data_IF_364643971779
#
_entry.id   IF_364643971779
#
_cell.length_a   1.000
_cell.length_b   1.000
_cell.length_c   1.000
_cell.angle_alpha   90.00
_cell.angle_beta   90.00
_cell.angle_gamma   90.00
#
_symmetry.space_group_name_H-M   'P 1'
#
loop_
_entity.id
_entity.type
_entity.pdbx_description
1 polymer ?
#
# COMPACT_ATOMS: atom_id res chain seq x y z
N UNK A 1 2.10 25.96 -41.13
CA UNK A 1 2.19 26.53 -39.60
C UNK A 1 0.96 25.43 -38.63
N UNK A 2 -0.01 26.25 -38.97
CA UNK A 2 -1.60 25.56 -38.20
C UNK A 2 -1.75 24.29 -37.92
N UNK A 3 -1.52 23.46 -38.78
CA UNK A 3 -1.42 21.52 -39.06
C UNK A 3 -0.56 21.40 -38.03
N UNK A 4 0.82 21.75 -37.21
CA UNK A 4 1.69 21.32 -37.02
C UNK A 4 1.69 21.01 -35.25
N UNK A 5 1.08 22.48 -35.03
CA UNK A 5 0.51 22.99 -33.87
C UNK A 5 -1.03 21.25 -33.34
N UNK A 6 -1.41 21.38 -33.84
CA UNK A 6 -3.12 20.34 -34.14
C UNK A 6 -1.88 19.15 -33.54
N UNK A 7 -1.18 18.87 -34.36
CA UNK A 7 -0.37 17.35 -34.48
C UNK A 7 -0.06 17.65 -32.79
N UNK A 8 1.09 18.42 -32.73
CA UNK A 8 1.24 18.54 -30.90
C UNK A 8 0.46 18.60 -29.88
N UNK A 9 -0.75 18.99 -30.25
CA UNK A 9 -1.86 18.89 -29.00
C UNK A 9 -2.44 17.43 -29.08
N UNK A 10 -2.48 17.37 -30.25
CA UNK A 10 -3.28 15.42 -30.34
C UNK A 10 -2.06 14.77 -30.08
N UNK A 11 -0.86 14.62 -29.87
CA UNK A 11 0.20 13.88 -29.44
C UNK A 11 0.41 14.08 -28.17
N UNK A 12 0.50 15.23 -27.47
CA UNK A 12 0.25 15.41 -25.77
C UNK A 12 -0.93 15.19 -24.86
N UNK A 13 -2.26 15.20 -25.64
CA UNK A 13 -3.15 14.20 -25.26
C UNK A 13 -3.36 12.99 -25.51
N UNK A 14 -3.21 12.09 -26.27
CA UNK A 14 -2.33 10.90 -26.46
C UNK A 14 -1.65 10.36 -25.56
N UNK A 15 -0.27 11.10 -24.77
CA UNK A 15 0.48 11.05 -23.51
C UNK A 15 0.16 11.47 -22.31
N UNK A 16 -1.32 12.02 -21.98
CA UNK A 16 -1.72 12.13 -20.51
C UNK A 16 -2.57 10.18 -21.06
N UNK A 17 -1.87 9.52 -19.87
CA UNK A 17 -2.17 8.17 -19.09
C UNK A 17 -3.34 8.41 -18.47
N UNK A 18 -4.32 7.52 -18.99
CA UNK A 18 -5.49 7.44 -18.42
C UNK A 18 -5.78 7.27 -16.93
N UNK A 19 -5.87 8.15 -16.40
CA UNK A 19 -5.99 7.92 -14.66
C UNK A 19 -7.48 7.04 -14.61
N UNK A 20 -6.93 5.83 -13.95
CA UNK A 20 -8.07 4.92 -13.42
C UNK A 20 -9.12 5.55 -12.67
N UNK A 21 -10.18 5.73 -12.63
CA UNK A 21 -11.42 6.00 -11.57
C UNK A 21 -11.22 4.71 -10.61
N UNK A 22 -11.27 4.87 -9.21
CA UNK A 22 -11.83 3.80 -8.34
C UNK A 22 -12.98 4.34 -7.48
N UNK A 23 -13.81 3.63 -7.62
CA UNK A 23 -15.26 3.86 -6.74
C UNK A 23 -14.97 3.07 -5.49
N UNK A 24 -15.20 3.85 -4.41
CA UNK A 24 -15.12 2.98 -3.08
C UNK A 24 -16.26 2.02 -2.77
N UNK A 25 -16.51 0.96 -2.50
CA UNK A 25 -17.33 0.29 -2.03
C UNK A 25 -18.28 0.81 -1.06
N UNK A 26 -19.59 0.59 -0.94
CA UNK A 26 -19.92 0.55 0.32
C UNK A 26 -19.14 -0.10 1.59
N UNK A 27 -19.34 1.33 2.74
CA UNK A 27 -18.51 0.19 3.98
C UNK A 27 -19.30 -0.68 4.75
N UNK A 28 -18.97 -2.05 4.65
CA UNK A 28 -19.56 -3.15 5.71
C UNK A 28 -19.12 -2.66 7.37
N UNK A 29 -19.69 -3.00 8.00
CA UNK A 29 -19.23 -2.84 9.77
C UNK A 29 -18.30 -3.48 9.75
N UNK A 30 -17.44 -2.59 10.03
CA UNK A 30 -16.07 -3.07 10.45
C UNK A 30 -15.98 -3.57 12.10
N UNK A 31 -15.34 -4.90 12.44
CA UNK A 31 -15.67 -5.20 13.78
C UNK A 31 -14.27 -4.98 14.58
N UNK A 32 -13.14 -5.22 13.96
CA UNK A 32 -12.48 -4.84 14.03
C UNK A 32 -11.20 -4.12 13.22
N UNK A 33 -10.35 -2.81 13.22
CA UNK A 33 -9.90 -2.23 11.90
C UNK A 33 -8.86 -1.79 11.93
N UNK A 34 -8.00 -1.90 11.02
CA UNK A 34 -6.45 -1.68 10.91
C UNK A 34 -6.45 -0.03 9.97
N UNK A 35 -6.12 0.92 11.07
CA UNK A 35 -5.78 2.39 10.98
C UNK A 35 -4.44 2.65 10.00
N UNK A 36 -4.60 3.25 8.98
CA UNK A 36 -2.84 3.61 8.16
C UNK A 36 -3.14 5.25 7.51
N UNK A 37 -2.27 6.20 8.19
CA UNK A 37 -2.23 7.38 8.21
C UNK A 37 -1.07 7.85 7.45
N UNK A 38 -1.49 8.54 6.58
CA UNK A 38 -0.30 9.47 5.50
C UNK A 38 -0.71 11.15 5.81
N UNK A 39 0.23 11.81 5.67
CA UNK A 39 0.00 13.29 5.39
C UNK A 39 -1.32 13.64 5.25
N UNK A 40 -1.63 13.20 4.25
CA UNK A 40 -3.38 13.42 3.33
C UNK A 40 -4.69 12.98 3.79
N UNK A 41 -4.57 11.16 4.23
CA UNK A 41 -5.54 10.57 4.38
C UNK A 41 -5.32 9.49 5.20
N UNK A 42 -6.47 9.24 5.88
CA UNK A 42 -6.90 8.10 7.04
C UNK A 42 -7.18 7.10 6.43
N UNK A 43 -6.66 5.56 6.26
CA UNK A 43 -7.17 4.78 5.38
C UNK A 43 -7.94 3.76 6.39
N UNK A 44 -8.71 3.24 6.30
CA UNK A 44 -9.06 1.89 7.22
C UNK A 44 -9.55 0.55 6.83
N UNK A 45 -9.51 0.02 7.27
CA UNK A 45 -10.00 -1.55 6.38
C UNK A 45 -10.03 -2.74 7.75
N UNK A 46 -10.78 -3.57 7.67
CA UNK A 46 -11.03 -4.85 8.48
C UNK A 46 -9.84 -5.57 8.71
N UNK A 47 -9.23 -5.97 9.85
CA UNK A 47 -8.34 -6.14 10.45
C UNK A 47 -8.35 -7.99 9.46
N UNK A 48 -9.34 -8.70 9.24
CA UNK A 48 -9.74 -9.89 8.97
C UNK A 48 -8.30 -10.18 7.51
N UNK A 49 -9.32 -8.98 6.73
CA UNK A 49 -8.05 -9.16 5.49
C UNK A 49 -6.64 -9.43 5.45
N UNK A 50 -5.74 -8.43 6.36
CA UNK A 50 -4.21 -8.61 6.74
C UNK A 50 -4.43 -10.15 7.32
N UNK A 51 -5.39 -10.56 8.27
CA UNK A 51 -4.81 -12.26 8.38
C UNK A 51 -5.13 -13.08 7.84
N UNK A 52 -6.12 -12.59 6.98
CA UNK A 52 -6.17 -13.81 5.03
C UNK A 52 -5.39 -13.99 4.50
N UNK A 53 -4.73 -12.30 4.16
CA UNK A 53 -3.37 -12.15 3.35
C UNK A 53 -2.05 -13.15 4.01
N UNK A 54 -1.58 -13.12 5.37
CA UNK A 54 -1.20 -13.92 6.31
C UNK A 54 -1.60 -15.47 5.90
N UNK A 55 -2.27 -15.82 6.07
CA UNK A 55 -2.38 -17.15 6.19
C UNK A 55 -2.27 -18.15 4.52
N UNK A 56 -2.61 -16.68 3.32
CA UNK A 56 -2.13 -17.28 2.41
C UNK A 56 -0.99 -17.05 2.04
N UNK A 57 -0.16 -16.39 2.85
CA UNK A 57 1.35 -16.12 2.41
C UNK A 57 2.01 -17.18 3.27
N UNK A 58 1.73 -17.59 4.35
CA UNK A 58 2.11 -19.02 5.21
C UNK A 58 2.86 -20.21 4.00
N UNK A 59 1.27 -20.17 3.04
CA UNK A 59 1.90 -21.27 2.20
C UNK A 59 2.89 -20.90 1.15
N UNK A 60 2.60 -20.04 0.08
CA UNK A 60 3.16 -19.11 -0.18
C UNK A 60 5.11 -19.55 0.03
N UNK A 61 5.60 -18.55 1.74
CA UNK A 61 6.58 -18.74 2.12
C UNK A 61 7.42 -20.73 2.06
N UNK A 62 5.94 -21.01 3.16
CA UNK A 62 6.72 -22.34 2.77
C UNK A 62 7.55 -22.70 1.64
N UNK A 63 6.67 -23.08 0.51
CA UNK A 63 6.93 -23.21 -0.98
C UNK A 63 7.79 -22.85 -1.17
N UNK A 64 8.15 -21.57 -1.11
CA UNK A 64 9.60 -20.43 -1.21
C UNK A 64 10.61 -20.83 -0.77
N UNK A 65 10.72 -21.70 0.66
CA UNK A 65 11.58 -21.81 1.51
C UNK A 65 12.14 -20.36 2.01
N UNK A 66 11.28 -19.71 2.70
CA UNK A 66 10.98 -18.49 2.79
C UNK A 66 12.20 -17.38 2.49
N UNK A 67 11.87 -17.37 0.60
CA UNK A 67 12.68 -16.79 0.18
C UNK A 67 11.85 -15.16 0.05
N UNK A 68 12.80 -14.17 0.64
CA UNK A 68 11.51 -12.72 0.88
C UNK A 68 11.85 -12.15 -0.62
N UNK A 69 11.80 -12.91 -1.77
CA UNK A 69 11.80 -12.16 -3.03
C UNK A 69 9.64 -12.23 -3.31
N UNK A 70 9.32 -13.24 -2.60
CA UNK A 70 7.95 -13.54 -2.54
C UNK A 70 7.09 -12.10 -2.80
N UNK A 71 8.03 -10.85 -1.66
CA UNK A 71 7.43 -10.12 -1.20
C UNK A 71 7.71 -8.91 -2.13
N UNK A 72 7.33 -7.72 -2.11
CA UNK A 72 7.51 -6.45 -3.25
C UNK A 72 8.22 -5.51 -1.82
N UNK A 73 7.72 -5.63 -0.87
CA UNK A 73 8.43 -4.76 0.11
C UNK A 73 9.81 -4.72 0.33
N UNK A 74 10.66 -3.49 -0.24
CA UNK A 74 11.97 -3.73 0.15
C UNK A 74 12.35 -3.36 1.44
N UNK A 75 11.75 -3.55 2.91
CA UNK A 75 12.01 -3.71 3.63
C UNK A 75 12.51 -5.16 4.56
N UNK A 76 11.89 -6.32 3.46
CA UNK A 76 12.19 -7.20 3.68
C UNK A 76 13.67 -8.10 2.53
N UNK A 77 14.55 -7.35 1.31
CA UNK A 77 15.14 -7.60 1.11
C UNK A 77 16.57 -7.85 1.99
N UNK A 78 16.96 -7.63 2.39
CA UNK A 78 17.83 -7.41 3.49
C UNK A 78 17.86 -8.78 4.65
N UNK A 79 16.48 -9.65 4.24
CA UNK A 79 16.49 -10.70 5.47
C UNK A 79 16.82 -12.15 4.56
N UNK A 80 17.53 -12.35 5.26
CA UNK A 80 17.79 -14.02 4.62
C UNK A 80 16.70 -14.98 5.35
N UNK A 81 16.61 -16.38 4.63
CA UNK A 81 15.45 -16.93 4.48
C UNK A 81 15.07 -17.20 6.39
N UNK A 82 16.22 -17.76 6.76
CA UNK A 82 15.87 -17.64 8.19
C UNK A 82 14.86 -17.03 8.83
N UNK A 83 15.67 -15.43 8.65
CA UNK A 83 15.33 -14.19 9.39
C UNK A 83 13.79 -14.22 8.85
N UNK A 84 13.69 -14.08 7.85
CA UNK A 84 12.28 -13.67 7.21
C UNK A 84 11.18 -14.45 7.29
N UNK A 85 11.88 -15.67 7.70
CA UNK A 85 10.88 -17.23 8.51
C UNK A 85 10.58 -16.73 9.99
N UNK A 86 11.75 -16.18 10.83
CA UNK A 86 11.18 -15.68 11.73
C UNK A 86 10.49 -14.66 12.12
N UNK A 87 10.60 -13.52 11.39
CA UNK A 87 9.93 -12.34 11.23
C UNK A 87 8.42 -12.12 10.83
N UNK A 88 8.08 -13.50 9.85
CA UNK A 88 6.83 -13.63 9.17
C UNK A 88 5.82 -14.07 10.63
N UNK A 89 6.67 -15.19 11.36
CA UNK A 89 5.93 -16.26 12.63
C UNK A 89 6.08 -15.38 13.58
N UNK A 90 6.44 -13.96 13.76
CA UNK A 90 6.65 -13.42 14.92
C UNK A 90 5.54 -12.24 14.09
N UNK A 91 5.17 -11.87 13.59
CA UNK A 91 4.19 -10.96 12.97
C UNK A 91 3.31 -11.79 13.04
N UNK A 92 3.04 -12.95 12.14
CA UNK A 92 1.65 -13.81 12.13
C UNK A 92 0.68 -13.91 13.59
N UNK A 93 2.04 -14.38 14.75
CA UNK A 93 1.55 -14.78 15.59
C UNK A 93 1.08 -12.94 16.70
N UNK A 94 1.49 -11.50 16.48
CA UNK A 94 1.23 -10.66 17.02
C UNK A 94 -0.48 -10.51 16.40
N UNK A 95 -0.56 -10.49 14.71
CA UNK A 95 -1.86 -10.44 13.82
C UNK A 95 -2.94 -11.24 14.93
N UNK A 96 -2.45 -12.44 14.97
CA UNK A 96 -3.28 -13.39 15.81
C UNK A 96 -4.23 -13.08 17.10
N UNK A 97 -3.48 -12.42 17.61
CA UNK A 97 -3.45 -12.43 19.10
C UNK A 97 -4.59 -11.08 19.41
N UNK A 98 -6.06 -11.62 19.44
CA UNK A 98 -7.13 -10.90 19.67
C UNK A 98 -6.90 -9.25 21.17
N UNK A 99 -6.03 -9.44 21.64
CA UNK A 99 -5.74 -8.78 22.58
C UNK A 99 -5.08 -7.23 22.10
N UNK A 100 -4.36 -7.89 21.24
CA UNK A 100 -3.47 -6.64 20.45
C UNK A 100 -4.57 -6.20 19.72
N UNK A 101 -5.04 -4.50 19.97
CA UNK A 101 -6.40 -3.57 19.25
C UNK A 101 -5.80 -2.52 18.78
N UNK A 102 -6.68 -1.69 17.78
CA UNK A 102 -6.34 -0.09 17.51
C UNK A 102 -4.43 -0.39 16.79
N UNK A 103 -4.64 -1.30 16.12
CA UNK A 103 -3.74 -1.29 14.93
C UNK A 103 -3.78 -0.31 14.36
N UNK A 104 -2.57 1.10 14.64
CA UNK A 104 -2.54 2.14 13.55
C UNK A 104 -1.26 2.84 13.40
N UNK A 105 -1.43 2.57 11.99
CA UNK A 105 0.34 2.97 11.54
C UNK A 105 0.42 4.64 10.73
N UNK A 106 1.31 5.47 11.29
CA UNK A 106 1.72 6.63 10.54
C UNK A 106 2.62 6.76 9.46
N UNK A 107 2.85 6.96 8.16
CA UNK A 107 3.97 7.71 7.36
C UNK A 107 5.04 8.59 8.43
N UNK A 108 4.60 9.34 8.92
CA UNK A 108 5.58 10.37 9.82
C UNK A 108 6.06 9.41 11.19
N UNK A 109 5.66 8.55 11.52
CA UNK A 109 6.59 7.80 12.31
C UNK A 109 6.88 6.64 11.28
N UNK A 110 8.51 6.23 12.24
CA UNK A 110 9.42 5.60 12.04
C UNK A 110 9.17 3.95 12.76
N UNK A 111 8.51 3.57 12.01
CA UNK A 111 8.21 1.66 12.88
C UNK A 111 9.63 1.05 12.48
N UNK A 112 10.15 -0.02 12.91
CA UNK A 112 11.20 -0.83 13.45
C UNK A 112 10.80 -2.16 12.41
N UNK A 113 11.21 -2.45 11.00
CA UNK A 113 11.36 -3.81 10.62
C UNK A 113 11.19 -5.38 11.83
N UNK A 114 11.65 -4.93 13.79
CA UNK A 114 12.19 -5.99 14.21
C UNK A 114 11.24 -5.59 15.20
N UNK A 115 10.34 -4.42 15.28
CA UNK A 115 9.05 -3.97 16.88
C UNK A 115 8.83 -5.53 16.73
N UNK A 116 8.71 -4.97 18.54
CA UNK A 116 7.81 -6.09 19.24
C UNK A 116 6.89 -5.90 19.58
N UNK A 117 6.39 -4.47 18.95
CA UNK A 117 5.27 -4.47 19.02
C UNK A 117 4.27 -3.86 17.64
N UNK A 118 3.09 -3.34 17.63
CA UNK A 118 2.45 -3.45 16.35
C UNK A 118 3.14 -2.65 14.90
N UNK A 119 4.29 -2.54 15.04
CA UNK A 119 4.93 -2.18 14.02
C UNK A 119 5.28 -2.96 13.08
N UNK A 120 5.47 -4.59 13.41
CA UNK A 120 6.21 -5.25 13.34
C UNK A 120 5.12 -5.73 11.53
N UNK A 121 4.16 -5.54 11.82
CA UNK A 121 2.50 -5.51 10.85
C UNK A 121 3.26 -4.62 9.27
N UNK A 122 3.86 -3.57 10.31
CA UNK A 122 3.72 -2.08 9.17
C UNK A 122 4.14 -3.01 7.41
N UNK A 123 4.68 -3.08 7.40
CA UNK A 123 5.84 -3.75 5.90
C UNK A 123 4.62 -4.53 5.19
N UNK A 124 3.51 -5.78 5.97
CA UNK A 124 3.07 -6.62 5.38
C UNK A 124 1.50 -5.56 5.22
N UNK A 125 1.39 -4.70 5.79
CA UNK A 125 0.44 -3.50 5.52
C UNK A 125 0.37 -3.01 4.16
N UNK A 126 1.53 -2.21 4.40
CA UNK A 126 1.85 -1.48 3.28
C UNK A 126 1.71 -2.21 2.00
N UNK A 127 2.20 -3.58 1.58
CA UNK A 127 2.55 -4.96 0.57
C UNK A 127 0.82 -5.12 0.48
N UNK A 128 -0.45 -5.14 1.37
CA UNK A 128 -1.53 -5.15 0.44
C UNK A 128 -2.58 -3.89 -0.10
N UNK A 129 -1.71 -2.75 0.89
CA UNK A 129 -2.53 -1.95 1.04
C UNK A 129 -2.77 -1.06 -1.08
N UNK A 130 -1.69 -1.15 -2.15
CA UNK A 130 -2.05 -1.37 -3.27
C UNK A 130 -3.53 -1.90 -3.91
N UNK A 131 -3.52 -3.45 -3.49
CA UNK A 131 -4.42 -4.43 -3.59
C UNK A 131 -5.76 -4.03 -3.38
N UNK A 132 -5.97 -3.06 -1.92
CA UNK A 132 -7.39 -3.21 -1.24
C UNK A 132 -7.85 -1.02 -2.24
N UNK A 133 -6.99 -0.47 -2.14
CA UNK A 133 -6.74 1.04 -3.16
C UNK A 133 -6.99 0.40 -4.95
N UNK A 134 -6.73 -0.69 -4.38
CA UNK A 134 -7.45 -1.46 -6.45
C UNK A 134 -8.73 -1.71 -6.64
N UNK A 135 -9.23 -2.46 -5.45
CA UNK A 135 -10.48 -3.08 -5.11
C UNK A 135 -11.66 -1.87 -4.98
N UNK A 136 -11.32 -0.82 -4.31
CA UNK A 136 -12.14 0.03 -3.59
C UNK A 136 -12.67 -0.62 -2.27
N UNK A 137 -12.06 -1.90 -1.55
CA UNK A 137 -12.76 -2.27 -0.54
C UNK A 137 -11.81 -1.53 1.14
N UNK A 138 -11.39 -0.54 0.99
CA UNK A 138 -10.90 0.43 2.62
C UNK A 138 -11.64 1.64 2.28
N UNK A 139 -11.73 2.38 3.31
CA UNK A 139 -12.16 3.54 3.76
C UNK A 139 -11.03 4.70 3.47
N UNK A 140 -11.76 5.29 2.32
CA UNK A 140 -10.28 6.71 2.86
C UNK A 140 -10.83 8.18 3.05
N UNK A 141 -10.27 8.64 4.08
CA UNK A 141 -11.05 9.70 4.59
C UNK A 141 -9.80 11.32 4.27
N UNK A 142 -10.18 11.77 4.20
CA UNK A 142 -9.54 13.00 3.87
C UNK A 142 -9.24 13.87 5.05
N UNK A 143 -8.03 14.30 5.13
CA UNK A 143 -7.62 14.59 6.74
C UNK A 143 -7.90 15.95 7.04
N UNK A 144 -7.84 17.07 6.04
CA UNK A 144 -8.23 17.91 6.27
C UNK A 144 -9.78 18.65 6.24
N UNK A 145 -10.79 17.82 5.84
CA UNK A 145 -11.93 18.18 5.88
C UNK A 145 -12.98 16.58 6.80
N UNK A 146 -11.95 15.75 6.96
CA UNK A 146 -12.90 14.83 7.28
C UNK A 146 -13.94 13.91 6.95
N UNK A 147 -13.98 14.29 5.46
CA UNK A 147 -14.58 13.79 4.39
C UNK A 147 -14.30 12.24 3.70
N UNK A 148 -15.39 11.65 4.09
CA UNK A 148 -15.01 10.43 3.65
C UNK A 148 -15.30 10.19 2.15
N UNK A 149 -14.36 9.65 1.14
CA UNK A 149 -14.12 9.84 -0.06
C UNK A 149 -14.82 8.59 -0.92
N UNK A 150 -15.82 8.94 -1.87
CA UNK A 150 -16.42 8.06 -2.19
C UNK A 150 -15.44 7.26 -3.81
N UNK A 151 -14.56 8.37 -4.09
CA UNK A 151 -13.48 7.89 -5.50
C UNK A 151 -12.58 8.49 -4.93
N UNK A 152 -11.40 7.95 -6.17
CA UNK A 152 -10.00 8.74 -6.03
C UNK A 152 -9.52 7.88 -7.73
N UNK A 153 -8.53 8.88 -8.12
CA UNK A 153 -7.56 8.05 -8.51
C UNK A 153 -6.56 7.55 -8.79
N UNK A 154 -6.26 6.18 -9.70
CA UNK A 154 -5.13 5.57 -9.42
C UNK A 154 -4.31 6.47 -11.04
N UNK A 155 -3.27 6.52 -10.74
CA UNK A 155 -2.30 6.63 -12.42
C UNK A 155 -0.70 5.95 -12.37
N UNK A 156 -0.27 5.68 -13.39
CA UNK A 156 0.75 4.91 -13.18
C UNK A 156 1.89 5.59 -13.18
N UNK A 157 3.17 5.24 -12.25
CA UNK A 157 4.39 6.00 -12.48
C UNK A 157 5.22 4.66 -12.72
N UNK A 158 5.97 5.43 -14.12
CA UNK A 158 7.22 4.74 -14.59
C UNK A 158 8.75 4.69 -13.87
N UNK A 159 8.84 3.99 -13.14
CA UNK A 159 10.51 3.70 -12.20
C UNK A 159 11.26 2.23 -13.32
N UNK A 160 12.13 2.76 -13.72
CA UNK A 160 13.53 1.55 -14.27
C UNK A 160 12.41 0.77 -15.20
N UNK A 161 11.54 1.03 -15.92
CA UNK A 161 10.95 -0.15 -16.70
C UNK A 161 9.55 -0.67 -16.10
N UNK A 162 9.46 -0.55 -15.20
CA UNK A 162 8.24 -1.31 -14.12
C UNK A 162 7.15 -0.02 -13.17
N UNK A 163 6.22 -0.41 -13.72
CA UNK A 163 4.86 0.42 -13.28
C UNK A 163 4.20 0.54 -12.10
N UNK A 164 4.62 1.46 -10.85
CA UNK A 164 4.50 1.60 -9.93
C UNK A 164 2.71 2.41 -10.26
N UNK A 165 2.09 2.04 -8.97
CA UNK A 165 0.74 2.39 -8.73
C UNK A 165 0.72 3.74 -7.87
N UNK A 166 0.32 4.49 -8.36
CA UNK A 166 0.05 6.20 -7.74
C UNK A 166 -1.31 6.45 -7.36
N UNK A 167 -1.57 6.54 -5.93
CA UNK A 167 -3.35 7.03 -5.69
C UNK A 167 -3.47 8.40 -5.01
N UNK A 168 -4.15 9.04 -6.05
CA UNK A 168 -4.41 10.69 -5.48
C UNK A 168 -6.01 10.81 -5.57
N UNK A 169 -6.07 11.54 -4.39
CA UNK A 169 -7.59 12.30 -4.45
C UNK A 169 -8.55 12.83 -5.40
N UNK A 170 -9.34 13.38 -5.52
CA UNK A 170 -10.24 13.94 -6.98
C UNK A 170 -9.56 15.44 -7.13
N UNK A 171 -9.14 15.85 -5.52
CA UNK A 171 -8.50 17.18 -5.26
C UNK A 171 -7.00 17.14 -6.07
N UNK A 172 -6.44 15.75 -6.28
CA UNK A 172 -4.67 16.10 -6.42
C UNK A 172 -3.70 15.18 -5.38
N UNK A 173 -4.09 15.23 -4.38
CA UNK A 173 -3.28 15.23 -3.01
C UNK A 173 -2.94 13.70 -2.91
N UNK A 174 -2.03 12.90 -2.36
CA UNK A 174 -1.39 11.57 -2.68
C UNK A 174 -2.65 11.44 -1.27
N UNK A 175 -2.88 9.50 -1.52
CA UNK A 175 -3.61 8.57 -1.03
C UNK A 175 -2.10 7.69 -0.91
N UNK A 176 -1.34 7.30 -1.80
CA UNK A 176 -0.69 6.33 -1.33
C UNK A 176 0.69 6.01 -2.98
N UNK A 177 1.38 5.70 -2.64
CA UNK A 177 2.64 5.46 -3.50
C UNK A 177 3.42 4.66 -3.57
N UNK A 178 3.11 3.43 -4.41
CA UNK A 178 3.67 2.25 -3.82
C UNK A 178 5.23 1.83 -4.22
N UNK A 179 5.87 2.54 -4.87
CA UNK A 179 7.27 3.03 -5.38
C UNK A 179 8.19 3.02 -4.54
N UNK A 180 7.58 4.03 -3.38
CA UNK A 180 7.94 4.49 -1.77
C UNK A 180 8.47 3.39 -0.67
N UNK A 181 7.86 1.99 -1.30
CA UNK A 181 7.83 0.98 -0.67
C UNK A 181 8.65 -0.11 -1.01
N UNK A 182 8.32 -0.02 -2.55
CA UNK A 182 8.92 -0.84 -3.32
C UNK A 182 10.37 -1.05 -3.63
N UNK A 183 10.79 0.45 -4.23
CA UNK A 183 11.92 0.88 -4.85
C UNK A 183 12.95 1.53 -3.82
N UNK A 184 14.30 0.37 -3.65
CA UNK A 184 14.95 0.70 -3.06
C UNK A 184 15.95 2.60 -3.53
N UNK A 185 15.25 3.86 -3.05
CA UNK A 185 15.40 4.67 -2.93
C UNK A 185 17.13 4.99 -3.33
N UNK A 186 17.94 4.96 -4.24
CA UNK A 186 19.02 5.41 -4.52
C UNK A 186 19.35 7.21 -4.21
N UNK A 187 19.78 6.93 -3.02
CA UNK A 187 20.33 8.35 -2.93
C UNK A 187 21.32 8.72 -3.96
N UNK A 188 21.29 9.32 -5.19
CA UNK A 188 22.08 9.74 -5.96
C UNK A 188 23.03 10.44 -5.07
N UNK A 189 24.16 10.15 -4.47
CA UNK A 189 25.16 10.99 -4.11
C UNK A 189 26.00 11.79 -5.31
#
# INVERSE_FOLDING_TARGET
MKTLFLLLTGVALSLSGMAQVIKVQPVQPMTDSITYQTENVVLIFDRQVLLDYMVSMDTTLRQSKNNNRVFRNIQFVKLNATDMGAHYRKAYCYLEDTTNKDLSYRTDKMNMLWAEDGGILLPYVEEILPGLLVNGTLRVIERSNKAVQPSYKMIAEPIDGTNYRVFRLNSGKEIFRESTFCVEQLTRR
#
